data_IF_220023212734
#
_entry.id   IF_220023212734
#
_cell.length_a   1.000
_cell.length_b   1.000
_cell.length_c   1.000
_cell.angle_alpha   90.00
_cell.angle_beta   90.00
_cell.angle_gamma   90.00
#
_symmetry.space_group_name_H-M   'P 1'
#
loop_
_entity.id
_entity.type
_entity.pdbx_description
1 polymer ?
#
# COMPACT_ATOMS: atom_id res chain seq x y z
N UNK A 1 -6.66 -15.00 -10.82
CA UNK A 1 -6.36 -14.55 -11.77
C UNK A 1 -5.48 -13.25 -10.89
N UNK A 2 -4.45 -12.70 -11.98
CA UNK A 2 -3.46 -12.28 -11.52
C UNK A 2 -3.81 -10.17 -11.80
N UNK A 3 -3.86 -9.92 -10.97
CA UNK A 3 -4.84 -8.33 -11.34
C UNK A 3 -3.69 -7.25 -11.42
N UNK A 4 -3.98 -6.10 -12.21
CA UNK A 4 -3.00 -4.88 -12.38
C UNK A 4 -3.08 -4.38 -11.06
N UNK A 5 -1.84 -4.07 -11.11
CA UNK A 5 -1.40 -3.25 -9.80
C UNK A 5 -1.33 -3.90 -8.55
N UNK A 6 -1.97 -5.44 -8.47
CA UNK A 6 -2.11 -5.99 -7.64
C UNK A 6 -0.92 -6.46 -6.81
N UNK A 7 -0.74 -6.62 -5.46
CA UNK A 7 0.80 -6.88 -5.03
C UNK A 7 0.29 -8.00 -4.19
N UNK A 8 1.36 -8.84 -4.47
CA UNK A 8 1.64 -10.38 -4.22
C UNK A 8 3.03 -10.51 -3.49
N UNK A 9 2.74 -11.43 -2.84
CA UNK A 9 4.23 -12.01 -1.46
C UNK A 9 4.06 -13.24 -1.72
N UNK A 10 5.25 -13.99 -1.11
CA UNK A 10 5.79 -15.09 -1.51
C UNK A 10 5.63 -15.59 0.60
N UNK A 11 4.90 -16.53 0.14
CA UNK A 11 5.04 -16.68 2.42
C UNK A 11 6.03 -17.40 2.66
N UNK A 12 7.05 -17.86 1.62
CA UNK A 12 8.64 -18.64 2.26
C UNK A 12 9.05 -17.65 2.48
N UNK A 13 10.02 -16.86 1.29
CA UNK A 13 10.78 -15.77 1.12
C UNK A 13 10.52 -14.26 1.78
N UNK A 14 9.11 -14.25 1.51
CA UNK A 14 8.75 -13.01 1.99
C UNK A 14 9.22 -11.47 0.51
N UNK A 15 9.10 -12.31 -0.42
CA UNK A 15 9.29 -11.41 -1.58
C UNK A 15 7.70 -11.20 -2.04
N UNK A 16 7.57 -9.32 -2.35
CA UNK A 16 7.16 -8.55 -2.49
C UNK A 16 6.99 -7.94 -3.81
N UNK A 17 5.78 -8.34 -4.66
CA UNK A 17 5.52 -7.41 -5.86
C UNK A 17 4.66 -7.12 -6.36
N UNK A 18 4.54 -6.19 -6.84
CA UNK A 18 3.20 -5.47 -7.63
C UNK A 18 2.94 -5.95 -9.01
N UNK A 19 1.92 -6.54 -9.70
CA UNK A 19 1.80 -6.47 -11.39
C UNK A 19 1.56 -4.68 -12.32
N UNK A 20 2.67 -4.86 -12.71
CA UNK A 20 2.76 -3.81 -13.88
C UNK A 20 1.48 -3.84 -15.22
N UNK A 21 1.66 -5.43 -15.16
CA UNK A 21 0.89 -5.72 -16.51
C UNK A 21 0.54 -7.32 -16.48
N UNK A 22 -0.98 -7.72 -16.74
CA UNK A 22 -2.08 -8.42 -15.96
C UNK A 22 -1.39 -9.17 -17.69
N UNK A 23 -1.03 -10.68 -17.81
CA UNK A 23 -1.60 -11.14 -18.43
C UNK A 23 -3.19 -12.29 -19.09
N UNK A 24 -3.49 -11.72 -20.11
CA UNK A 24 -4.77 -13.20 -20.26
C UNK A 24 -5.10 -13.71 -20.05
N UNK A 25 -3.93 -14.66 -19.65
CA UNK A 25 -4.28 -16.06 -19.05
C UNK A 25 -4.71 -16.23 -17.54
N UNK A 26 -4.86 -17.44 -17.02
CA UNK A 26 -4.92 -17.51 -15.56
C UNK A 26 -3.69 -18.04 -15.00
N UNK A 27 -2.71 -17.33 -15.18
CA UNK A 27 -1.41 -17.85 -14.76
C UNK A 27 -1.25 -17.72 -13.81
N UNK A 28 -0.41 -18.25 -12.30
CA UNK A 28 -0.39 -17.58 -11.40
C UNK A 28 1.11 -16.64 -11.05
N UNK A 29 1.26 -15.75 -10.07
CA UNK A 29 2.82 -15.53 -10.45
C UNK A 29 3.02 -16.65 -8.93
N UNK A 30 4.31 -17.25 -9.03
CA UNK A 30 5.30 -18.05 -8.75
C UNK A 30 6.50 -17.61 -7.64
N UNK A 31 6.58 -18.25 -6.92
CA UNK A 31 8.03 -18.18 -6.10
C UNK A 31 8.60 -18.95 -5.45
N UNK A 32 9.30 -19.38 -5.13
CA UNK A 32 10.19 -20.43 -4.10
C UNK A 32 9.01 -22.00 -4.38
N UNK A 33 8.31 -22.09 -5.77
CA UNK A 33 7.93 -23.23 -6.05
C UNK A 33 6.60 -23.56 -5.55
N UNK A 34 5.96 -22.13 -4.97
CA UNK A 34 4.84 -22.08 -5.23
C UNK A 34 3.59 -21.00 -5.55
N UNK A 35 2.54 -20.65 -5.11
CA UNK A 35 1.85 -19.44 -5.88
C UNK A 35 2.25 -18.25 -5.14
N UNK A 36 2.10 -17.23 -4.98
CA UNK A 36 2.35 -16.18 -4.20
C UNK A 36 1.26 -15.91 -3.92
N UNK A 37 0.84 -15.45 -2.55
CA UNK A 37 -0.07 -14.95 -1.83
C UNK A 37 -0.68 -13.47 -2.42
N UNK A 38 -2.04 -12.76 -3.00
CA UNK A 38 -2.51 -11.79 -3.07
C UNK A 38 -2.91 -11.35 -2.18
N UNK A 39 -2.17 -9.92 -1.38
CA UNK A 39 -2.44 -9.54 -0.35
C UNK A 39 -3.88 -7.94 -0.51
N UNK A 40 -4.61 -8.66 0.09
CA UNK A 40 -5.77 -7.76 0.25
C UNK A 40 -6.11 -6.77 1.11
N UNK A 41 -6.81 -5.79 0.55
CA UNK A 41 -6.21 -4.30 1.67
C UNK A 41 -7.47 -4.31 2.35
N UNK A 42 -7.24 -4.00 3.59
CA UNK A 42 -7.96 -4.22 4.74
C UNK A 42 -8.50 -2.42 5.17
N UNK A 43 -9.48 -2.57 5.82
CA UNK A 43 -9.85 -0.85 5.87
C UNK A 43 -10.53 -0.67 6.84
N UNK A 44 -11.57 0.48 7.48
CA UNK A 44 -11.79 0.16 8.84
C UNK A 44 -12.38 -0.45 9.69
N UNK A 45 -12.25 -1.49 9.16
CA UNK A 45 -13.50 -2.68 9.57
C UNK A 45 -12.76 -3.45 10.51
N UNK A 46 -11.13 -3.28 10.26
CA UNK A 46 -10.33 -4.42 10.88
C UNK A 46 -9.90 -4.25 12.00
N UNK A 47 -9.18 -5.00 12.87
CA UNK A 47 -8.65 -4.34 14.15
C UNK A 47 -7.21 -3.64 13.47
N UNK A 48 -6.77 -2.77 14.78
CA UNK A 48 -5.59 -2.18 14.34
C UNK A 48 -5.59 -0.62 13.41
N UNK A 49 -6.98 -0.51 12.67
CA UNK A 49 -7.30 0.35 11.89
C UNK A 49 -6.49 2.10 12.22
N UNK A 50 -6.54 2.26 13.59
CA UNK A 50 -5.65 3.57 14.15
C UNK A 50 -4.38 3.67 13.70
N UNK A 51 -3.85 2.55 13.50
CA UNK A 51 -2.52 2.99 12.94
C UNK A 51 -2.08 2.56 11.85
N UNK A 52 -3.25 2.00 11.20
CA UNK A 52 -2.92 1.09 9.64
C UNK A 52 -3.90 1.76 8.40
N UNK A 53 -5.16 2.38 8.88
CA UNK A 53 -5.50 3.04 7.90
C UNK A 53 -5.14 4.35 7.27
N UNK A 54 -4.62 4.72 5.93
CA UNK A 54 -4.58 5.80 5.69
C UNK A 54 -5.40 7.04 5.69
N UNK A 55 -5.11 8.34 6.13
CA UNK A 55 -6.23 9.33 6.28
C UNK A 55 -5.56 10.18 5.35
N UNK A 56 -6.20 10.84 4.21
CA UNK A 56 -6.29 11.97 3.23
C UNK A 56 -6.56 12.88 3.47
N UNK A 57 -5.63 13.79 3.52
CA UNK A 57 -5.60 15.49 3.76
C UNK A 57 -5.29 16.34 2.70
N UNK A 58 -6.13 17.19 2.56
CA UNK A 58 -6.02 18.14 1.14
C UNK A 58 -5.00 18.87 1.28
N UNK A 59 -4.20 19.49 0.75
CA UNK A 59 -3.17 20.59 0.99
C UNK A 59 -2.97 21.76 -0.19
N UNK A 60 -2.96 22.72 -0.18
CA UNK A 60 -2.73 24.04 -1.03
C UNK A 60 -1.54 23.53 -2.12
N UNK A 61 -0.85 22.92 -2.53
CA UNK A 61 0.17 21.42 -3.45
C UNK A 61 -0.71 20.36 -3.80
N UNK A 62 -1.68 19.52 -2.93
CA UNK A 62 -2.19 18.60 -3.35
C UNK A 62 -3.22 17.30 -2.08
N UNK A 63 -2.08 16.33 -1.71
CA UNK A 63 -2.55 15.87 -0.92
C UNK A 63 -1.30 15.60 0.08
N UNK A 64 -1.41 15.20 1.60
CA UNK A 64 -0.66 14.78 2.62
C UNK A 64 -1.58 13.51 3.41
N UNK A 65 -0.53 11.95 3.17
CA UNK A 65 -1.31 11.14 3.18
C UNK A 65 -0.93 10.57 4.65
N UNK A 66 -1.36 10.18 6.02
CA UNK A 66 -0.91 9.82 7.49
C UNK A 66 -1.06 8.08 7.47
N UNK A 67 -0.13 7.73 8.04
CA UNK A 67 -0.65 6.20 8.14
C UNK A 67 -0.88 6.72 9.29
N UNK A 68 -2.27 5.94 9.82
CA UNK A 68 -3.09 5.74 10.59
C UNK A 68 -3.62 7.26 11.41
N UNK A 69 -4.78 7.05 12.01
CA UNK A 69 -4.95 8.34 12.72
C UNK A 69 -4.52 8.59 14.70
N UNK A 70 -3.47 7.03 14.80
CA UNK A 70 -2.34 7.13 15.58
C UNK A 70 -1.22 7.04 14.76
N UNK A 71 -0.16 7.90 15.12
CA UNK A 71 1.06 7.53 13.93
C UNK A 71 1.40 5.72 13.95
N UNK A 72 1.26 5.36 13.33
CA UNK A 72 2.09 3.96 13.01
C UNK A 72 3.40 3.84 13.39
N UNK A 73 4.21 3.07 14.29
CA UNK A 73 5.62 2.96 14.06
C UNK A 73 6.55 2.81 13.21
N UNK A 74 7.75 3.38 13.27
CA UNK A 74 8.88 3.41 11.76
C UNK A 74 9.89 2.80 12.79
N UNK A 75 10.02 1.56 12.56
CA UNK A 75 10.85 0.98 13.29
C UNK A 75 11.78 0.18 12.50
N UNK A 76 12.64 -0.44 12.26
CA UNK A 76 13.52 -1.45 11.53
C UNK A 76 12.78 -2.79 11.44
N UNK A 77 12.02 -3.11 12.21
CA UNK A 77 11.17 -4.31 12.12
C UNK A 77 9.56 -4.08 11.98
N UNK A 78 8.98 -3.05 12.12
CA UNK A 78 7.70 -2.90 12.14
C UNK A 78 7.73 -1.31 11.67
N UNK A 79 7.65 -1.38 9.81
CA UNK A 79 7.29 0.19 9.55
C UNK A 79 6.92 -0.47 8.24
N UNK A 80 6.19 1.19 7.80
CA UNK A 80 5.36 1.66 6.86
C UNK A 80 6.09 1.59 5.40
N UNK A 81 6.43 0.39 4.63
CA UNK A 81 7.02 0.64 3.52
C UNK A 81 7.20 1.30 2.09
N UNK A 82 5.69 1.55 2.18
CA UNK A 82 5.25 2.29 0.56
C UNK A 82 3.93 2.72 0.94
N UNK A 83 3.54 4.09 0.23
CA UNK A 83 2.42 4.97 0.45
C UNK A 83 1.91 5.52 -0.88
N UNK A 84 0.90 4.72 -1.45
CA UNK A 84 0.57 5.06 -2.88
C UNK A 84 -0.94 5.85 -3.15
N UNK A 85 -1.03 6.55 -3.56
CA UNK A 85 -2.27 6.95 -3.94
C UNK A 85 -3.01 6.50 -5.21
N UNK A 86 -3.88 5.97 -5.20
CA UNK A 86 -5.15 5.27 -6.15
C UNK A 86 -5.92 6.39 -6.87
N UNK A 87 -6.38 5.79 -7.99
CA UNK A 87 -7.36 6.51 -8.36
C UNK A 87 -8.14 5.01 -9.14
N UNK A 88 -9.07 5.04 -8.41
CA UNK A 88 -10.23 3.21 -8.69
C UNK A 88 -8.78 2.18 -8.61
N UNK A 89 -8.31 1.38 -9.46
CA UNK A 89 -7.42 0.33 -9.48
C UNK A 89 -6.16 0.53 -9.90
N UNK A 90 -6.08 2.08 -10.57
CA UNK A 90 -4.48 2.50 -10.65
C UNK A 90 -3.83 3.16 -9.98
N UNK A 91 -2.89 2.97 -9.83
CA UNK A 91 -1.71 3.44 -9.20
C UNK A 91 -1.65 4.86 -9.74
N UNK A 92 -1.83 6.21 -8.82
CA UNK A 92 -0.86 7.88 -9.76
C UNK A 92 0.32 7.51 -9.42
N UNK A 93 0.52 7.49 -8.06
CA UNK A 93 1.94 7.97 -7.57
C UNK A 93 1.77 7.07 -6.24
N UNK A 94 3.50 6.61 -5.85
CA UNK A 94 3.55 6.47 -4.41
C UNK A 94 4.97 6.95 -4.26
N UNK A 95 4.88 6.72 -2.92
CA UNK A 95 6.69 6.89 -1.86
C UNK A 95 6.57 5.56 -1.10
N UNK A 96 8.16 5.45 -1.41
CA UNK A 96 8.85 4.33 -0.44
C UNK A 96 9.07 4.69 0.74
N UNK A 97 8.89 4.73 1.73
CA UNK A 97 9.71 4.85 3.28
C UNK A 97 10.79 4.00 4.29
N UNK A 98 11.23 4.82 4.55
CA UNK A 98 12.73 3.56 5.73
C UNK A 98 11.99 3.88 7.16
N UNK A 99 12.81 2.76 7.62
CA UNK A 99 12.50 2.51 9.06
C UNK A 99 13.17 4.35 9.82
N UNK A 100 12.67 5.30 10.94
CA UNK A 100 13.09 6.58 11.48
C UNK A 100 12.56 7.57 10.76
N UNK A 101 11.68 7.74 9.29
CA UNK A 101 10.64 8.49 8.92
C UNK A 101 9.58 8.54 9.37
N UNK A 102 9.08 9.62 9.07
CA UNK A 102 7.70 9.59 9.46
C UNK A 102 6.55 9.26 8.86
N UNK A 103 5.52 8.51 9.13
CA UNK A 103 4.77 7.48 8.52
C UNK A 103 3.58 8.24 7.33
N UNK A 104 4.28 9.30 6.60
CA UNK A 104 3.51 10.43 5.81
C UNK A 104 4.32 10.99 4.53
N UNK A 105 3.38 10.97 3.74
CA UNK A 105 3.81 11.49 1.97
C UNK A 105 3.08 12.42 1.91
N UNK A 106 3.71 13.79 1.58
CA UNK A 106 3.28 14.70 0.77
C UNK A 106 3.16 14.29 -1.15
N UNK A 107 2.28 14.62 -1.44
CA UNK A 107 2.23 14.77 -3.26
C UNK A 107 1.51 16.03 -3.93
N UNK A 108 2.44 16.48 -4.56
CA UNK A 108 1.92 17.84 -5.11
C UNK A 108 1.23 17.27 -6.47
N UNK A 109 -0.52 17.49 -6.76
CA UNK A 109 -1.31 17.17 -7.55
C UNK A 109 -1.97 17.86 -7.98
N UNK A 110 -2.64 18.58 -9.27
CA UNK A 110 -3.42 19.27 -9.06
C UNK A 110 -5.06 19.00 -9.18
N UNK A 111 -5.12 17.67 -9.71
CA UNK A 111 -6.44 17.03 -9.41
C UNK A 111 -6.46 16.03 -8.24
N UNK A 112 -7.34 16.17 -7.48
CA UNK A 112 -7.21 15.75 -6.26
C UNK A 112 -8.77 14.58 -6.17
N UNK A 113 -9.56 14.88 -7.07
CA UNK A 113 -10.87 13.85 -6.59
C UNK A 113 -10.75 12.65 -7.02
N UNK A 114 -11.62 12.49 -5.66
CA UNK A 114 -11.92 10.46 -5.86
C UNK A 114 -10.37 9.77 -5.41
N UNK A 115 -9.39 10.63 -4.53
CA UNK A 115 -8.16 9.64 -4.42
C UNK A 115 -8.59 9.34 -3.41
N UNK A 116 -7.97 7.65 -3.38
CA UNK A 116 -7.36 6.64 -2.03
C UNK A 116 -6.48 6.30 -2.07
N UNK A 117 -6.09 6.26 -0.71
CA UNK A 117 -4.86 5.72 -0.19
C UNK A 117 -4.65 4.15 0.10
N UNK A 118 -3.87 3.63 -0.34
CA UNK A 118 -3.06 2.49 -0.03
C UNK A 118 -1.84 2.28 0.16
N UNK A 119 -1.46 1.50 1.69
CA UNK A 119 0.08 1.38 2.13
C UNK A 119 0.29 0.13 2.26
N UNK A 120 1.45 -0.32 2.68
CA UNK A 120 2.19 -1.63 2.80
C UNK A 120 2.69 -1.23 4.33
N UNK A 121 1.88 -1.91 5.24
CA UNK A 121 2.86 -2.40 6.84
C UNK A 121 3.79 -3.79 6.27
N UNK A 122 4.95 -3.81 6.78
CA UNK A 122 5.84 -5.07 6.60
C UNK A 122 5.40 -6.06 7.29
N UNK A 123 4.56 -5.59 8.52
CA UNK A 123 4.35 -7.09 9.07
C UNK A 123 2.78 -6.94 9.08
N UNK A 124 1.69 -6.18 8.92
CA UNK A 124 0.52 -6.22 9.22
C UNK A 124 -0.46 -6.30 8.05
N UNK A 125 0.47 -6.45 6.54
CA UNK A 125 -0.29 -6.20 5.26
C UNK A 125 -0.11 -4.95 4.35
N UNK A 126 -1.52 -4.97 3.70
CA UNK A 126 -1.77 -3.97 3.16
C UNK A 126 -3.15 -3.76 3.62
N UNK A 127 -3.32 -2.72 3.07
CA UNK A 127 -4.35 -1.74 3.77
C UNK A 127 -4.89 0.09 3.28
N UNK A 128 -6.10 0.47 2.99
CA UNK A 128 -6.60 1.09 2.34
C UNK A 128 -7.77 2.29 3.11
N UNK A 129 -7.55 3.34 2.75
CA UNK A 129 -8.62 4.38 2.75
C UNK A 129 -9.97 3.69 2.70
#
# INVERSE_FOLDING_TARGET
>A
MVELNGIYKCEVCGNTVSVLEASDGDIPVVCCGQEMAKLEAKGAEEEGKEKHVPVIEKTDAGVRVKVGSNPHPMEEKHFIELIQLMNGDDVVIGKRLKPGEEPVAEFCLADTEGLKARILCNIHGLWRS
#
